data_IF_945504579138
#
_entry.id   IF_945504579138
#
_cell.length_a   1.000
_cell.length_b   1.000
_cell.length_c   1.000
_cell.angle_alpha   90.00
_cell.angle_beta   90.00
_cell.angle_gamma   90.00
#
_symmetry.space_group_name_H-M   'P 1'
#
loop_
_entity.id
_entity.type
_entity.pdbx_description
1 polymer ?
#
# COMPACT_ATOMS: atom_id res chain seq x y z
N UNK A 1 9.12 31.95 31.12
CA UNK A 1 8.39 30.90 32.20
C UNK A 1 8.86 29.83 31.24
N UNK A 2 9.70 29.16 31.04
CA UNK A 2 10.35 27.65 30.06
C UNK A 2 9.06 26.67 30.26
N UNK A 3 8.67 26.83 28.65
CA UNK A 3 7.91 25.78 28.93
C UNK A 3 8.36 24.17 28.38
N UNK A 4 8.40 23.14 29.57
CA UNK A 4 8.98 21.58 29.39
C UNK A 4 7.49 20.66 28.60
N UNK A 5 7.75 20.10 28.08
CA UNK A 5 6.91 18.74 27.16
C UNK A 5 7.89 17.57 27.93
N UNK A 6 6.35 17.07 28.19
CA UNK A 6 6.64 15.82 28.49
C UNK A 6 5.92 14.74 27.18
N UNK A 7 6.70 13.54 26.42
CA UNK A 7 6.37 12.84 24.81
C UNK A 7 6.21 11.20 26.07
N UNK A 8 5.15 10.37 25.81
CA UNK A 8 5.17 9.26 26.12
C UNK A 8 5.28 8.51 24.72
N UNK A 9 6.30 7.61 24.19
CA UNK A 9 6.47 6.88 23.59
C UNK A 9 7.68 7.41 22.38
N UNK A 10 8.87 6.50 22.22
CA UNK A 10 9.76 7.10 20.98
C UNK A 10 9.87 6.15 19.67
N UNK A 11 8.82 6.15 18.97
CA UNK A 11 8.10 5.61 17.72
C UNK A 11 8.09 7.28 16.93
N UNK A 12 8.36 7.22 15.42
CA UNK A 12 8.18 7.74 14.61
C UNK A 12 7.50 9.38 14.74
N UNK A 13 6.26 9.19 15.59
CA UNK A 13 5.21 10.66 15.83
C UNK A 13 5.91 10.93 17.40
N UNK A 14 6.17 10.24 18.23
CA UNK A 14 6.76 10.94 19.43
C UNK A 14 8.16 11.60 19.10
N UNK A 15 8.85 11.31 18.39
CA UNK A 15 10.74 11.86 17.85
C UNK A 15 10.06 12.38 17.08
N UNK A 16 9.11 12.86 16.38
CA UNK A 16 9.08 14.34 15.35
C UNK A 16 9.03 15.29 16.20
N UNK A 17 7.93 14.85 17.21
CA UNK A 17 6.96 15.88 18.00
C UNK A 17 7.96 16.66 18.68
N UNK A 18 9.11 15.54 19.39
CA UNK A 18 10.07 16.13 20.33
C UNK A 18 11.26 16.92 19.29
N UNK A 19 11.52 16.62 18.16
CA UNK A 19 12.47 17.51 17.33
C UNK A 19 11.63 19.14 16.83
N UNK A 20 10.15 18.54 16.41
CA UNK A 20 9.64 20.06 16.09
C UNK A 20 9.87 21.37 17.57
N UNK A 21 9.24 20.24 18.68
CA UNK A 21 9.31 21.24 19.76
C UNK A 21 10.79 21.90 20.37
N UNK A 22 12.04 21.07 20.01
CA UNK A 22 13.41 21.35 20.08
C UNK A 22 13.52 22.19 19.09
N UNK A 23 13.46 22.17 17.87
CA UNK A 23 13.41 23.11 17.33
C UNK A 23 12.94 24.99 17.42
N UNK A 24 12.05 24.31 18.25
CA UNK A 24 11.24 25.78 19.15
C UNK A 24 11.49 26.21 20.28
N UNK A 25 12.64 25.56 20.71
CA UNK A 25 13.54 26.45 21.86
C UNK A 25 12.73 25.67 23.50
N UNK A 26 11.78 24.64 23.23
CA UNK A 26 11.46 24.07 24.14
C UNK A 26 12.24 23.04 24.76
N UNK A 27 12.39 22.88 26.30
CA UNK A 27 12.99 21.58 26.88
C UNK A 27 11.74 20.59 26.90
N UNK A 28 12.10 18.96 26.51
CA UNK A 28 11.61 17.93 25.82
C UNK A 28 11.81 16.76 26.48
N UNK A 29 11.45 16.07 26.98
CA UNK A 29 11.44 14.67 27.67
C UNK A 29 10.48 13.85 26.99
N UNK A 30 11.45 12.60 26.65
CA UNK A 30 10.60 11.48 25.93
C UNK A 30 10.78 10.07 26.99
N UNK A 31 9.86 9.63 26.90
CA UNK A 31 9.39 7.97 27.85
C UNK A 31 9.40 7.01 26.95
N UNK A 32 10.41 6.35 27.31
CA UNK A 32 9.58 5.13 25.91
C UNK A 32 9.64 3.46 26.73
N UNK A 33 8.88 2.84 26.83
CA UNK A 33 8.64 1.60 27.64
C UNK A 33 9.45 0.56 27.22
N UNK A 34 10.29 0.07 25.63
CA UNK A 34 10.88 -0.25 25.55
C UNK A 34 12.52 -0.10 25.67
N UNK A 35 13.67 -1.06 25.62
CA UNK A 35 14.83 -0.55 26.08
C UNK A 35 15.36 -0.47 24.53
N UNK A 36 14.85 0.30 23.20
CA UNK A 36 15.12 0.47 22.61
C UNK A 36 14.37 1.65 21.29
N UNK A 37 14.45 2.68 21.02
CA UNK A 37 13.58 3.77 20.19
C UNK A 37 13.18 3.24 18.70
N UNK A 38 12.01 3.91 18.22
CA UNK A 38 11.81 3.57 16.80
C UNK A 38 10.18 3.04 16.65
N UNK A 39 9.57 2.21 17.94
CA UNK A 39 8.67 1.97 18.08
C UNK A 39 8.01 0.84 16.33
N UNK A 40 7.31 0.69 15.79
CA UNK A 40 6.93 -0.47 14.80
C UNK A 40 8.00 0.27 13.77
N UNK A 41 8.82 1.01 13.57
CA UNK A 41 9.92 1.88 12.53
C UNK A 41 11.27 1.38 13.15
N UNK A 42 11.46 0.93 13.62
CA UNK A 42 12.68 0.06 14.92
C UNK A 42 13.01 -0.99 13.69
N UNK A 43 14.48 -0.71 13.44
CA UNK A 43 15.72 -2.26 13.11
C UNK A 43 15.83 -3.13 13.99
N UNK A 44 16.00 -4.24 14.02
CA UNK A 44 16.79 -5.15 14.88
C UNK A 44 18.36 -5.49 14.74
N UNK A 45 18.76 -5.67 15.16
CA UNK A 45 19.58 -6.48 14.78
C UNK A 45 20.09 -8.01 15.92
N UNK A 46 19.99 -9.35 14.51
CA UNK A 46 20.83 -10.78 14.89
C UNK A 46 21.66 -11.13 14.37
N UNK A 47 22.64 -10.93 15.41
CA UNK A 47 24.35 -11.07 14.80
C UNK A 47 24.89 -10.37 13.89
N UNK A 48 25.03 -10.85 12.65
CA UNK A 48 25.50 -9.51 11.62
C UNK A 48 24.28 -8.79 11.28
N UNK A 49 23.27 -9.35 10.94
CA UNK A 49 22.19 -9.13 10.34
C UNK A 49 21.01 -8.09 11.04
N UNK A 50 20.83 -7.30 10.27
CA UNK A 50 19.73 -5.93 10.12
C UNK A 50 18.69 -6.14 9.61
N UNK A 51 17.48 -6.14 10.49
CA UNK A 51 16.06 -6.43 9.71
C UNK A 51 14.99 -5.40 10.65
N UNK A 52 14.04 -5.61 9.59
CA UNK A 52 12.83 -4.64 10.06
C UNK A 52 11.84 -5.89 10.75
N UNK A 53 11.21 -5.20 12.00
CA UNK A 53 9.77 -5.69 12.21
C UNK A 53 8.81 -6.21 11.22
N UNK A 54 8.58 -4.99 10.39
CA UNK A 54 7.77 -5.27 9.05
C UNK A 54 8.15 -3.95 8.11
N UNK A 55 7.41 -3.97 7.11
CA UNK A 55 7.37 -2.99 6.22
C UNK A 55 7.29 -1.46 6.96
N UNK A 56 8.20 -0.89 6.83
CA UNK A 56 8.27 0.79 7.09
C UNK A 56 8.48 1.83 6.28
N UNK A 57 8.52 1.46 4.79
CA UNK A 57 9.57 2.53 3.67
C UNK A 57 9.01 3.71 3.52
N UNK A 58 8.99 4.49 3.84
CA UNK A 58 8.32 6.19 3.74
C UNK A 58 8.07 6.39 2.47
N UNK A 59 6.96 7.03 2.80
CA UNK A 59 6.31 7.71 1.68
C UNK A 59 4.73 8.45 2.04
N UNK A 60 4.85 9.71 1.03
CA UNK A 60 4.15 10.75 1.54
C UNK A 60 3.52 11.57 0.80
N UNK A 61 2.77 11.92 0.11
CA UNK A 61 2.12 12.73 -0.77
C UNK A 61 2.45 14.40 -0.23
N UNK A 62 2.98 14.57 0.83
CA UNK A 62 2.78 15.65 1.73
C UNK A 62 4.24 16.10 1.05
N UNK A 63 4.51 17.17 0.62
CA UNK A 63 5.96 17.59 -0.06
C UNK A 63 6.70 17.96 1.66
N UNK A 64 6.04 18.83 2.39
CA UNK A 64 6.74 19.19 3.94
C UNK A 64 6.98 18.50 4.19
N UNK A 65 6.43 16.96 4.58
CA UNK A 65 6.74 16.12 5.17
C UNK A 65 7.80 15.25 4.42
N UNK A 66 7.94 15.15 3.04
CA UNK A 66 9.24 14.80 2.19
C UNK A 66 10.24 15.03 2.75
N UNK A 67 10.39 16.92 2.48
CA UNK A 67 11.61 17.52 2.76
C UNK A 67 11.87 17.22 4.48
N UNK A 68 10.90 17.31 5.56
CA UNK A 68 11.15 17.24 6.99
C UNK A 68 12.37 15.77 6.81
N UNK A 69 11.66 14.68 6.18
CA UNK A 69 12.59 13.52 6.44
C UNK A 69 13.50 13.34 5.78
N UNK A 70 13.80 14.13 4.32
CA UNK A 70 14.94 14.40 3.71
C UNK A 70 15.95 15.20 4.40
N UNK A 71 15.58 15.78 5.19
CA UNK A 71 16.26 17.08 6.33
C UNK A 71 17.22 16.28 7.45
N UNK A 72 15.90 15.16 7.68
CA UNK A 72 16.80 14.65 9.09
C UNK A 72 17.40 13.35 8.62
N UNK A 73 17.84 12.72 7.74
CA UNK A 73 18.51 11.67 6.88
C UNK A 73 19.72 12.24 5.69
N UNK A 74 19.61 13.22 5.29
CA UNK A 74 20.45 13.98 4.59
C UNK A 74 21.05 12.91 3.57
N UNK A 75 22.05 12.06 3.52
CA UNK A 75 22.82 11.68 2.75
C UNK A 75 22.56 9.93 2.99
N UNK A 76 21.78 9.98 4.23
CA UNK A 76 21.62 8.43 4.35
C UNK A 76 19.81 7.67 4.12
N UNK A 77 19.35 8.73 3.53
CA UNK A 77 18.19 8.58 2.94
C UNK A 77 18.56 7.96 1.41
N UNK A 78 18.22 6.77 1.13
CA UNK A 78 17.72 5.76 -0.18
C UNK A 78 16.86 5.40 -0.71
N UNK A 79 16.34 6.64 -2.48
CA UNK A 79 15.96 6.29 -3.04
C UNK A 79 15.64 4.69 -3.70
N UNK A 80 14.32 4.27 -3.02
CA UNK A 80 14.49 2.60 -3.81
C UNK A 80 13.35 2.49 -4.76
N UNK A 81 13.46 1.82 -5.87
CA UNK A 81 12.33 1.72 -7.23
C UNK A 81 11.64 0.49 -6.44
N UNK A 82 9.82 0.97 -6.77
CA UNK A 82 9.13 -0.50 -5.59
C UNK A 82 9.32 -1.60 -7.18
N UNK A 83 9.75 -3.17 -5.66
CA UNK A 83 9.59 -4.06 -6.58
C UNK A 83 9.01 -4.90 -6.45
N UNK A 84 7.42 -5.18 -6.27
CA UNK A 84 6.72 -5.75 -5.65
C UNK A 84 5.55 -7.02 -6.61
N UNK A 85 5.63 -7.86 -5.92
CA UNK A 85 5.33 -9.36 -6.72
C UNK A 85 4.36 -9.87 -5.50
N UNK A 86 3.42 -10.64 -6.12
CA UNK A 86 2.55 -11.67 -5.58
C UNK A 86 3.19 -12.99 -6.08
N UNK A 87 3.10 -13.43 -4.92
CA UNK A 87 2.84 -15.28 -5.22
C UNK A 87 1.42 -16.15 -5.20
N UNK A 88 0.75 -16.59 -6.21
CA UNK A 88 -0.57 -17.01 -5.97
C UNK A 88 -0.02 -18.41 -6.77
N UNK A 89 -0.45 -19.75 -6.27
CA UNK A 89 -0.17 -20.97 -7.05
C UNK A 89 0.98 -21.64 -7.90
N UNK A 90 2.27 -21.13 -6.90
CA UNK A 90 3.59 -20.81 -6.73
C UNK A 90 3.98 -20.16 -7.96
N UNK A 91 3.64 -19.36 -8.54
CA UNK A 91 3.87 -17.98 -9.66
C UNK A 91 3.54 -16.90 -9.08
N UNK A 92 4.69 -15.95 -9.72
CA UNK A 92 5.16 -14.74 -9.13
C UNK A 92 4.07 -14.02 -10.17
N UNK A 93 3.78 -12.97 -9.91
CA UNK A 93 3.02 -11.92 -10.32
C UNK A 93 3.06 -10.24 -10.44
N UNK A 94 3.54 -9.83 -11.11
CA UNK A 94 3.70 -8.64 -11.29
C UNK A 94 2.94 -7.33 -10.33
N UNK A 95 3.20 -6.55 -9.24
CA UNK A 95 1.95 -5.56 -8.47
C UNK A 95 2.32 -4.15 -9.08
N UNK A 96 1.65 -3.66 -9.67
CA UNK A 96 0.15 -3.59 -10.04
C UNK A 96 0.01 -4.82 -11.05
N UNK A 97 -1.04 -5.63 -10.84
CA UNK A 97 -1.39 -6.41 -12.45
C UNK A 97 -1.18 -6.15 -13.42
N UNK A 98 -0.55 -7.04 -14.42
CA UNK A 98 -0.49 -6.55 -15.58
C UNK A 98 -1.10 -7.84 -16.39
N UNK A 99 -2.19 -7.43 -17.08
CA UNK A 99 -2.84 -8.20 -17.93
C UNK A 99 -2.12 -8.85 -18.65
N UNK A 100 -1.37 -8.71 -19.55
CA UNK A 100 -0.36 -9.64 -20.33
C UNK A 100 0.15 -10.96 -19.58
N UNK A 101 1.20 -10.33 -18.40
CA UNK A 101 1.50 -11.28 -17.67
C UNK A 101 0.48 -12.18 -17.13
N UNK A 102 -0.52 -11.77 -16.76
CA UNK A 102 -1.58 -12.44 -15.63
C UNK A 102 -2.37 -13.47 -16.80
N UNK A 103 -2.69 -12.95 -17.79
CA UNK A 103 -2.99 -14.15 -18.59
C UNK A 103 -1.72 -15.10 -18.88
N UNK A 104 -0.83 -15.28 -19.56
CA UNK A 104 0.08 -16.02 -19.56
C UNK A 104 0.11 -16.81 -18.15
N UNK A 105 0.10 -16.78 -17.18
CA UNK A 105 0.42 -16.98 -15.99
C UNK A 105 -0.94 -18.22 -15.29
N UNK A 106 -1.85 -17.37 -15.37
CA UNK A 106 -3.38 -18.13 -15.03
C UNK A 106 -3.58 -18.81 -16.79
N UNK A 107 -3.18 -19.09 -17.81
CA UNK A 107 -4.23 -19.54 -18.63
C UNK A 107 -5.46 -18.56 -18.95
N UNK A 108 -5.03 -19.72 -20.96
CA UNK A 108 -6.46 -18.61 -21.64
C UNK A 108 -7.87 -18.79 -20.69
N UNK A 109 -7.62 -20.03 -20.34
CA UNK A 109 -9.46 -20.41 -20.05
C UNK A 109 -9.39 -19.11 -18.29
N UNK A 110 -8.48 -19.75 -17.60
CA UNK A 110 -8.45 -18.72 -16.48
C UNK A 110 -9.16 -17.24 -16.53
N UNK A 111 -7.93 -16.33 -17.77
CA UNK A 111 -8.28 -15.41 -17.99
C UNK A 111 -9.97 -15.29 -18.76
N UNK A 112 -9.92 -15.92 -19.66
CA UNK A 112 -11.23 -16.06 -19.85
C UNK A 112 -12.38 -15.75 -19.00
N UNK A 113 -12.45 -16.42 -17.93
CA UNK A 113 -13.48 -16.45 -17.12
C UNK A 113 -13.25 -14.81 -16.31
N UNK A 114 -12.21 -14.73 -15.67
CA UNK A 114 -11.82 -13.37 -15.52
C UNK A 114 -12.15 -12.44 -16.03
N UNK A 115 -12.09 -12.11 -17.48
CA UNK A 115 -12.43 -11.29 -18.23
C UNK A 115 -14.13 -11.30 -18.40
N UNK A 116 -15.11 -12.09 -18.51
CA UNK A 116 -16.39 -12.71 -18.56
C UNK A 116 -16.97 -12.14 -17.34
N UNK A 117 -16.03 -12.33 -15.95
CA UNK A 117 -16.84 -11.94 -14.77
C UNK A 117 -16.66 -10.45 -14.76
N UNK A 118 -15.68 -9.99 -15.03
CA UNK A 118 -14.93 -8.72 -14.70
C UNK A 118 -16.31 -7.64 -15.53
N UNK A 119 -16.74 -8.08 -16.91
CA UNK A 119 -18.11 -7.78 -17.77
C UNK A 119 -18.91 -7.78 -16.97
N UNK A 120 -19.53 -8.60 -16.42
CA UNK A 120 -20.85 -8.86 -15.80
C UNK A 120 -21.22 -8.16 -15.05
N UNK A 121 -19.89 -7.97 -13.94
CA UNK A 121 -19.57 -7.12 -12.89
C UNK A 121 -19.57 -5.08 -13.37
N UNK A 122 -19.13 -4.75 -14.41
CA UNK A 122 -19.51 -3.31 -15.02
C UNK A 122 -20.68 -3.59 -15.30
N UNK A 123 -21.45 -4.23 -15.52
CA UNK A 123 -23.13 -4.46 -16.37
C UNK A 123 -24.31 -4.33 -14.71
N UNK A 124 -23.66 -4.85 -13.30
CA UNK A 124 -24.27 -5.06 -12.51
C UNK A 124 -23.96 -3.77 -11.98
N UNK A 125 -22.70 -3.14 -11.92
CA UNK A 125 -22.74 -1.82 -11.49
C UNK A 125 -23.66 -0.98 -11.61
N UNK A 126 -23.55 -0.77 -13.20
CA UNK A 126 -23.78 0.30 -13.91
C UNK A 126 -25.42 0.54 -13.85
N UNK A 127 -25.92 -1.07 -14.14
CA UNK A 127 -27.52 -1.35 -14.45
C UNK A 127 -28.05 -1.00 -12.66
N UNK A 128 -27.81 -2.09 -11.90
CA UNK A 128 -28.25 -2.12 -10.15
C UNK A 128 -28.00 -0.92 -9.47
N UNK A 129 -27.01 -0.42 -9.94
CA UNK A 129 -26.36 1.06 -8.94
C UNK A 129 -26.27 0.49 -7.53
N UNK A 130 -25.74 -0.74 -7.73
CA UNK A 130 -25.89 -1.51 -5.67
C UNK A 130 -24.65 -0.74 -5.52
N UNK A 131 -24.90 -0.34 -3.76
CA UNK A 131 -23.69 0.20 -3.21
C UNK A 131 -23.24 -0.89 -2.54
N UNK A 132 -21.62 -1.11 -2.18
CA UNK A 132 -20.95 -1.84 -1.68
C UNK A 132 -21.48 -1.94 -0.29
N UNK A 133 -21.09 -2.99 0.70
CA UNK A 133 -21.72 -2.57 2.53
C UNK A 133 -19.91 -2.93 2.65
N UNK A 134 -18.93 -3.57 2.34
CA UNK A 134 -17.61 -3.54 3.01
C UNK A 134 -17.16 -4.08 1.73
N UNK A 135 -15.80 -4.43 2.34
CA UNK A 135 -14.73 -4.66 1.13
C UNK A 135 -14.81 -6.16 0.20
N UNK A 136 -15.27 -7.17 0.43
CA UNK A 136 -16.02 -7.81 -0.26
C UNK A 136 -16.63 -7.34 -1.74
N UNK A 137 -17.90 -7.06 -1.21
CA UNK A 137 -18.73 -5.75 -2.23
C UNK A 137 -18.23 -5.10 -2.74
N UNK A 138 -17.42 -4.23 -2.32
CA UNK A 138 -16.50 -3.26 -3.17
C UNK A 138 -15.48 -3.99 -3.91
N UNK A 139 -14.63 -5.52 -3.76
CA UNK A 139 -13.78 -5.45 -4.87
C UNK A 139 -14.46 -6.69 -5.75
N UNK A 140 -15.60 -7.10 -5.47
CA UNK A 140 -16.50 -7.84 -6.22
C UNK A 140 -17.24 -7.04 -7.31
N UNK A 141 -17.71 -5.56 -6.83
CA UNK A 141 -18.46 -4.88 -7.95
C UNK A 141 -17.80 -4.11 -9.16
N UNK A 142 -16.34 -3.71 -8.23
CA UNK A 142 -15.38 -3.13 -9.50
C UNK A 142 -14.28 -4.03 -10.28
N UNK A 143 -14.49 -5.37 -10.05
CA UNK A 143 -13.50 -5.96 -10.05
C UNK A 143 -13.77 -7.62 -10.65
N UNK A 144 -14.86 -8.12 -10.48
CA UNK A 144 -15.26 -9.30 -10.39
C UNK A 144 -15.38 -10.07 -9.20
N UNK A 145 -15.94 -11.15 -9.35
CA UNK A 145 -15.81 -12.01 -8.15
C UNK A 145 -14.08 -13.33 -8.50
N UNK A 146 -13.99 -13.86 -9.41
CA UNK A 146 -12.81 -14.51 -9.54
C UNK A 146 -11.50 -14.02 -9.39
N UNK A 147 -11.54 -12.38 -9.74
CA UNK A 147 -10.45 -11.70 -9.41
C UNK A 147 -10.21 -11.68 -8.45
N UNK A 148 -11.78 -11.31 -7.13
CA UNK A 148 -11.32 -11.26 -5.82
C UNK A 148 -11.18 -12.51 -4.93
N UNK A 149 -11.46 -13.88 -4.99
CA UNK A 149 -11.05 -14.56 -5.13
C UNK A 149 -9.51 -15.55 -5.36
N UNK A 150 -9.05 -14.94 -6.21
CA UNK A 150 -7.98 -15.43 -6.71
C UNK A 150 -7.05 -14.09 -6.00
N UNK A 151 -6.70 -13.63 -5.85
CA UNK A 151 -6.05 -12.32 -5.63
C UNK A 151 -5.73 -11.44 -4.11
N UNK A 152 -7.47 -11.21 -3.79
CA UNK A 152 -7.87 -10.78 -2.74
C UNK A 152 -7.83 -11.28 -1.40
N UNK A 153 -8.85 -11.88 -1.97
CA UNK A 153 -9.35 -12.46 -0.35
C UNK A 153 -8.78 -13.32 0.64
N UNK A 154 -8.14 -14.23 0.13
CA UNK A 154 -6.63 -14.84 1.08
C UNK A 154 -6.04 -14.26 1.76
N UNK A 155 -5.22 -13.02 0.82
CA UNK A 155 -4.21 -12.31 1.10
C UNK A 155 -4.64 -11.39 2.17
N UNK A 156 -6.02 -10.82 2.04
CA UNK A 156 -6.67 -10.05 2.83
C UNK A 156 -6.67 -10.53 3.97
N UNK A 157 -7.35 -11.36 4.10
CA UNK A 157 -7.76 -12.26 5.10
C UNK A 157 -6.72 -12.52 6.36
N UNK A 158 -5.96 -13.29 5.56
CA UNK A 158 -4.40 -13.80 6.04
C UNK A 158 -3.87 -12.41 6.80
N UNK A 159 -3.82 -11.10 5.99
CA UNK A 159 -2.71 -9.86 6.68
C UNK A 159 -3.67 -9.10 7.54
N UNK A 160 -4.65 -9.17 7.54
CA UNK A 160 -5.89 -8.51 9.08
C UNK A 160 -6.59 -9.47 9.74
N UNK A 161 -6.95 -10.75 9.88
CA UNK A 161 -7.09 -11.94 10.85
C UNK A 161 -8.51 -11.81 10.83
N UNK A 162 -8.96 -10.77 9.76
CA UNK A 162 -10.81 -10.71 9.81
C UNK A 162 -11.23 -11.13 8.53
N UNK A 163 -12.54 -11.89 8.15
CA UNK A 163 -13.43 -11.95 7.10
C UNK A 163 -13.24 -10.67 6.19
N UNK A 164 -13.33 -10.49 5.20
CA UNK A 164 -12.94 -9.75 4.23
C UNK A 164 -14.46 -8.47 4.12
N UNK A 165 -15.80 -9.34 4.45
CA UNK A 165 -17.12 -8.80 4.98
C UNK A 165 -16.96 -7.67 6.27
N UNK A 166 -15.87 -8.44 7.01
CA UNK A 166 -16.08 -6.97 8.30
C UNK A 166 -15.31 -6.03 8.26
N UNK A 167 -14.45 -5.91 6.65
CA UNK A 167 -13.37 -4.95 6.47
C UNK A 167 -14.56 -3.83 5.52
N UNK A 168 -14.21 -2.46 5.95
CA UNK A 168 -15.26 -1.33 5.95
C UNK A 168 -14.61 -1.37 4.08
N UNK A 169 -15.59 -1.01 2.77
CA UNK A 169 -15.56 -0.43 2.12
C UNK A 169 -14.86 0.56 1.40
N UNK A 170 -14.54 1.66 2.32
CA UNK A 170 -13.82 2.59 2.38
C UNK A 170 -12.43 2.57 2.52
N UNK A 171 -11.82 1.13 2.89
CA UNK A 171 -10.50 1.06 2.97
C UNK A 171 -10.26 0.84 1.69
N UNK A 172 -11.25 -0.30 1.30
CA UNK A 172 -10.67 -0.60 -0.40
C UNK A 172 -10.53 0.61 -1.41
N UNK A 173 -11.52 1.58 -1.32
CA UNK A 173 -11.61 2.76 -2.22
C UNK A 173 -10.39 3.74 -1.78
N UNK A 174 -9.89 3.58 -0.74
CA UNK A 174 -8.87 4.55 -0.68
C UNK A 174 -7.25 3.72 -0.95
N UNK A 175 -7.60 2.53 -0.60
CA UNK A 175 -6.16 1.41 -1.15
C UNK A 175 -5.60 1.42 -2.68
N UNK A 176 -7.23 1.20 -3.24
CA UNK A 176 -7.52 0.52 -4.56
C UNK A 176 -7.14 1.68 -5.60
N UNK A 177 -8.01 2.89 -5.05
CA UNK A 177 -8.46 4.37 -6.25
C UNK A 177 -7.72 4.41 -7.36
N UNK A 178 -6.60 3.75 -8.10
CA UNK A 178 -6.30 3.92 -9.33
C UNK A 178 -6.03 2.38 -9.94
N UNK A 179 -6.06 1.55 -9.40
CA UNK A 179 -6.80 0.24 -10.37
C UNK A 179 -7.66 0.12 -11.14
N UNK A 180 -7.67 0.97 -12.61
CA UNK A 180 -8.87 0.62 -13.44
C UNK A 180 -8.31 -0.56 -14.02
N UNK A 181 -9.33 -1.80 -14.31
CA UNK A 181 -9.00 -3.01 -14.44
C UNK A 181 -8.86 -2.44 -16.31
N UNK A 182 -9.77 -1.69 -17.18
CA UNK A 182 -10.19 -1.50 -17.93
C UNK A 182 -8.41 -0.30 -18.64
N UNK A 183 -8.36 0.40 -17.25
CA UNK A 183 -6.99 1.04 -18.34
C UNK A 183 -5.58 0.06 -18.39
N UNK A 184 -5.95 -0.87 -17.11
CA UNK A 184 -4.92 -1.88 -17.38
C UNK A 184 -4.93 -2.54 -18.82
N UNK A 185 -6.10 -3.28 -18.71
CA UNK A 185 -6.05 -3.93 -19.80
C UNK A 185 -6.05 -3.37 -21.13
N UNK A 186 -6.64 -1.75 -21.27
CA UNK A 186 -6.09 -1.18 -22.89
C UNK A 186 -5.17 -0.39 -22.79
N UNK A 187 -4.31 -0.45 -21.62
CA UNK A 187 -3.37 0.34 -21.76
C UNK A 187 -1.86 -0.32 -23.02
N UNK A 188 -2.32 -1.89 -22.69
CA UNK A 188 -0.93 -1.91 -24.31
C UNK A 188 -1.32 -1.73 -25.94
N UNK A 189 -2.86 -1.20 -25.62
CA UNK A 189 -3.73 -0.72 -26.87
C UNK A 189 -3.46 0.74 -27.08
N UNK A 190 -3.53 1.67 -25.97
CA UNK A 190 -3.38 2.81 -25.82
C UNK A 190 -1.94 3.32 -25.36
N UNK A 191 -1.07 2.39 -25.13
CA UNK A 191 0.56 2.71 -24.95
C UNK A 191 1.05 3.18 -26.83
N UNK A 192 0.06 2.68 -28.05
CA UNK A 192 0.59 2.85 -28.98
C UNK A 192 0.66 3.55 -29.62
N UNK A 193 -0.55 4.52 -28.92
CA UNK A 193 -1.07 5.73 -29.09
C UNK A 193 -0.50 6.81 -28.33
N UNK A 194 -0.73 6.86 -27.10
CA UNK A 194 0.19 7.84 -25.77
C UNK A 194 0.63 7.58 -24.55
N UNK A 195 1.84 7.64 -24.88
CA UNK A 195 3.04 7.47 -23.46
C UNK A 195 2.22 7.82 -22.57
N UNK A 196 1.44 7.77 -21.51
CA UNK A 196 1.29 8.15 -20.24
C UNK A 196 1.49 6.64 -19.63
N UNK A 197 2.59 7.45 -18.77
CA UNK A 197 3.20 5.68 -17.56
C UNK A 197 1.27 6.10 -16.71
N UNK A 198 1.19 5.23 -16.38
CA UNK A 198 0.27 4.96 -15.53
C UNK A 198 1.18 5.05 -13.87
N UNK A 199 0.35 6.42 -13.63
CA UNK A 199 1.04 6.48 -12.06
C UNK A 199 0.53 5.50 -11.62
N UNK A 200 1.33 4.36 -10.50
CA UNK A 200 1.15 3.89 -9.32
C UNK A 200 0.87 4.90 -8.24
N UNK A 201 0.01 4.61 -7.22
CA UNK A 201 0.10 5.41 -5.78
C UNK A 201 1.54 5.76 -5.95
N UNK A 202 2.33 4.78 -5.75
CA UNK A 202 3.92 4.76 -5.46
C UNK A 202 4.92 3.78 -5.92
N UNK A 203 5.36 4.73 -7.08
CA UNK A 203 6.71 3.82 -7.90
C UNK A 203 7.84 4.48 -6.95
N UNK A 204 8.19 4.72 -5.83
CA UNK A 204 9.59 4.94 -5.15
C UNK A 204 9.01 5.29 -4.11
N UNK A 205 10.26 4.42 -3.22
CA UNK A 205 10.14 5.07 -1.81
C UNK A 205 11.79 5.03 -1.06
N UNK A 206 11.48 5.81 -0.11
CA UNK A 206 12.62 6.29 0.62
C UNK A 206 13.16 4.87 1.56
N UNK A 207 13.69 4.60 2.22
CA UNK A 207 14.89 4.03 3.16
C UNK A 207 15.92 4.94 3.50
#
# INVERSE_FOLDING_TARGET
MFKKFIIIGAGPAGISAAYELGKAGFEVKIFEKSSSVGGLAKTMKYDDCLYDIGPHRFFTLNKEIENFYLEILNQDAIEVKRFTRILYNNKLFLYPLSPFSTILKIGFIGSLKITIDYIVSLFRKTILKKNPKNFEDWIILNFGKELYQKFFKSYTEKVWGVDCKNISKDWAAQRIKNLSFINAILSPIFKIFKRKKIKTLVDQFWY
#
